data_IF_207521192663
#
_entry.id   IF_207521192663
#
_cell.length_a   1.000
_cell.length_b   1.000
_cell.length_c   1.000
_cell.angle_alpha   90.00
_cell.angle_beta   90.00
_cell.angle_gamma   90.00
#
_symmetry.space_group_name_H-M   'P 1'
#
loop_
_entity.id
_entity.type
_entity.pdbx_description
1 polymer ?
#
# COMPACT_ATOMS: atom_id res chain seq x y z
N UNK A 1 6.73 -16.36 -26.18
CA UNK A 1 5.63 -14.91 -26.06
C UNK A 1 7.04 -13.57 -26.22
N UNK A 2 6.48 -12.76 -27.45
CA UNK A 2 7.40 -11.81 -27.73
C UNK A 2 7.60 -10.80 -26.69
N UNK A 3 8.65 -10.05 -26.56
CA UNK A 3 9.18 -9.17 -25.26
C UNK A 3 8.65 -8.00 -26.25
N UNK A 4 8.18 -7.20 -25.14
CA UNK A 4 8.75 -5.34 -25.74
C UNK A 4 10.26 -5.06 -26.31
N UNK A 5 10.43 -4.25 -27.37
CA UNK A 5 11.99 -3.77 -27.67
C UNK A 5 11.97 -2.85 -26.84
N UNK A 6 13.38 -2.53 -26.32
CA UNK A 6 13.95 -1.83 -25.19
C UNK A 6 13.88 -0.62 -25.49
N UNK A 7 13.51 0.79 -24.77
CA UNK A 7 13.17 2.41 -24.94
C UNK A 7 14.07 2.87 -24.67
N UNK A 8 15.01 4.03 -25.04
CA UNK A 8 15.58 4.98 -24.62
C UNK A 8 15.16 5.46 -22.94
N UNK A 9 15.89 5.37 -22.11
CA UNK A 9 16.11 6.29 -20.92
C UNK A 9 15.24 7.71 -20.92
N UNK A 10 14.63 7.90 -20.03
CA UNK A 10 14.10 9.41 -20.07
C UNK A 10 14.50 10.28 -19.23
N UNK A 11 15.88 9.66 -19.27
CA UNK A 11 16.70 10.79 -18.31
C UNK A 11 17.68 11.52 -19.34
N UNK A 12 17.77 13.45 -19.42
CA UNK A 12 17.92 13.86 -20.35
C UNK A 12 19.52 13.74 -20.89
N UNK A 13 19.24 13.30 -21.88
CA UNK A 13 21.09 12.76 -22.81
C UNK A 13 21.24 11.50 -22.07
N UNK A 14 20.52 10.64 -21.60
CA UNK A 14 21.08 9.41 -21.17
C UNK A 14 21.27 8.60 -22.23
N UNK A 15 21.76 7.79 -23.01
CA UNK A 15 21.71 7.10 -24.47
C UNK A 15 21.90 5.68 -24.27
N UNK A 16 21.23 5.06 -22.50
CA UNK A 16 21.35 3.60 -22.20
C UNK A 16 19.30 3.14 -22.69
N UNK A 17 19.45 1.86 -23.27
CA UNK A 17 17.98 1.15 -23.43
C UNK A 17 17.87 0.36 -21.93
N UNK A 18 16.23 0.71 -21.88
CA UNK A 18 15.79 0.17 -20.81
C UNK A 18 14.60 -0.69 -20.78
N UNK A 19 13.83 -1.25 -20.20
CA UNK A 19 12.57 -1.50 -19.99
C UNK A 19 11.56 -1.12 -19.72
N UNK A 20 12.47 -0.26 -18.49
CA UNK A 20 11.42 0.45 -17.51
C UNK A 20 11.43 2.04 -18.31
N UNK A 21 10.69 3.06 -17.36
CA UNK A 21 10.66 4.33 -17.71
C UNK A 21 12.81 5.04 -17.50
N UNK A 22 13.53 4.17 -16.77
CA UNK A 22 15.01 4.76 -16.40
C UNK A 22 15.81 3.56 -16.37
N UNK A 23 16.79 4.13 -16.78
CA UNK A 23 18.25 2.73 -16.48
C UNK A 23 18.48 2.54 -15.09
N UNK A 24 19.01 1.58 -14.85
CA UNK A 24 19.30 1.10 -13.18
C UNK A 24 19.69 2.53 -12.57
N UNK A 25 21.21 3.28 -13.13
CA UNK A 25 21.52 4.48 -12.30
C UNK A 25 20.59 5.50 -12.17
N UNK A 26 19.46 6.18 -13.35
CA UNK A 26 18.40 7.10 -13.21
C UNK A 26 17.50 6.94 -12.45
N UNK A 27 17.26 5.06 -12.39
CA UNK A 27 15.65 5.16 -11.47
C UNK A 27 16.44 4.87 -9.95
N UNK A 28 17.84 4.71 -9.53
CA UNK A 28 18.09 4.76 -8.37
C UNK A 28 18.26 6.06 -8.06
N UNK A 29 18.50 7.11 -8.67
CA UNK A 29 18.47 8.81 -8.71
C UNK A 29 17.35 9.23 -8.33
N UNK A 30 16.68 9.16 -8.86
CA UNK A 30 15.41 9.29 -9.22
C UNK A 30 14.46 8.89 -7.91
N UNK A 31 14.70 7.26 -6.86
CA UNK A 31 14.28 7.56 -5.75
C UNK A 31 14.91 7.66 -5.03
N UNK A 32 16.42 8.17 -4.66
CA UNK A 32 16.65 9.16 -4.06
C UNK A 32 16.35 10.40 -3.76
N UNK A 33 16.27 10.62 -4.97
CA UNK A 33 15.24 12.34 -5.03
C UNK A 33 13.76 12.17 -4.49
N UNK A 34 13.28 11.34 -4.96
CA UNK A 34 11.58 11.12 -4.45
C UNK A 34 12.01 10.79 -2.41
N UNK A 35 12.64 9.86 -2.08
CA UNK A 35 12.61 10.15 -0.66
C UNK A 35 13.33 10.92 0.02
N UNK A 36 13.89 11.96 -0.67
CA UNK A 36 14.83 13.12 -0.03
C UNK A 36 13.88 14.36 0.09
N UNK A 37 12.83 14.34 -1.06
CA UNK A 37 12.24 15.76 -0.92
C UNK A 37 10.45 15.86 -1.56
N UNK A 38 10.19 14.48 -1.99
CA UNK A 38 8.54 14.13 -2.01
C UNK A 38 8.11 13.13 -1.06
N UNK A 39 8.86 12.06 -0.54
CA UNK A 39 8.44 11.28 0.11
C UNK A 39 8.01 12.12 1.63
N UNK A 40 6.29 12.11 1.86
CA UNK A 40 6.08 12.33 3.14
C UNK A 40 6.79 12.01 4.47
N UNK A 41 7.40 12.30 5.09
CA UNK A 41 7.87 11.95 6.39
C UNK A 41 6.77 10.92 7.50
N UNK A 42 5.71 11.76 7.53
CA UNK A 42 4.78 11.35 8.15
C UNK A 42 4.34 10.13 7.91
N UNK A 43 4.34 9.54 6.47
CA UNK A 43 4.24 8.23 5.83
C UNK A 43 4.68 7.35 6.80
N UNK A 44 5.93 7.62 6.71
CA UNK A 44 7.13 6.56 7.71
C UNK A 44 7.02 6.16 8.95
N UNK A 45 6.21 7.39 9.19
CA UNK A 45 5.94 7.79 11.33
C UNK A 45 4.57 6.06 11.01
N UNK A 46 3.36 6.45 10.16
CA UNK A 46 2.68 6.10 10.30
C UNK A 46 2.24 4.82 9.98
N UNK A 47 3.07 4.56 8.49
CA UNK A 47 3.40 2.98 8.30
C UNK A 47 4.74 2.08 8.40
N UNK A 48 5.56 2.63 9.43
CA UNK A 48 7.07 2.16 9.74
C UNK A 48 7.36 0.57 10.32
N UNK A 49 8.30 0.33 10.84
CA UNK A 49 8.42 -0.72 11.10
C UNK A 49 7.41 -1.51 12.86
N UNK A 50 6.92 -0.82 13.50
CA UNK A 50 5.98 -0.52 14.38
C UNK A 50 4.87 -1.04 13.64
N UNK A 51 4.16 -0.98 12.82
CA UNK A 51 2.94 -1.51 12.17
C UNK A 51 3.17 -2.46 11.53
N UNK A 52 4.35 -2.74 10.81
CA UNK A 52 4.82 -4.72 10.53
C UNK A 52 4.42 -5.43 11.75
N UNK A 53 5.28 -5.19 12.40
CA UNK A 53 4.95 -5.83 13.91
C UNK A 53 3.89 -6.15 14.50
N UNK A 54 2.90 -4.98 14.29
CA UNK A 54 1.35 -5.57 14.78
C UNK A 54 1.02 -6.06 14.03
N UNK A 55 1.00 -5.77 12.81
CA UNK A 55 0.20 -6.48 11.48
C UNK A 55 0.74 -7.84 11.75
N UNK A 56 2.14 -8.16 11.82
CA UNK A 56 2.26 -9.65 11.66
C UNK A 56 1.89 -10.40 12.49
N UNK A 57 1.94 -9.96 14.06
CA UNK A 57 1.14 -10.46 15.08
C UNK A 57 -0.37 -10.21 14.82
N UNK A 58 -1.14 -9.70 14.49
CA UNK A 58 -2.71 -9.64 14.49
C UNK A 58 -2.83 -10.65 13.39
N UNK A 59 -2.18 -10.51 12.25
CA UNK A 59 -2.51 -11.59 11.43
C UNK A 59 -2.47 -13.50 11.44
N UNK A 60 -1.59 -13.08 12.76
CA UNK A 60 -1.03 -15.21 12.98
C UNK A 60 -2.06 -15.40 14.27
N UNK A 61 -2.54 -14.40 14.66
CA UNK A 61 -3.59 -14.43 16.18
C UNK A 61 -5.19 -14.65 15.07
N UNK A 62 -5.09 -13.94 14.49
CA UNK A 62 -6.55 -14.01 13.09
C UNK A 62 -6.24 -14.35 11.51
N UNK A 63 -6.07 -15.88 11.97
CA UNK A 63 -5.55 -16.46 10.58
C UNK A 63 -6.97 -16.57 9.51
N UNK A 64 -8.33 -16.23 9.59
CA UNK A 64 -9.31 -16.25 9.20
C UNK A 64 -9.97 -14.38 8.62
N UNK A 65 -10.82 -14.74 7.68
CA UNK A 65 -11.09 -13.55 7.20
C UNK A 65 -12.51 -12.87 8.58
N UNK A 66 -12.41 -12.15 9.11
CA UNK A 66 -13.49 -11.97 9.95
C UNK A 66 -14.81 -11.50 9.34
N UNK A 67 -15.09 -10.95 8.21
CA UNK A 67 -16.10 -10.48 7.64
C UNK A 67 -16.56 -11.71 6.79
N UNK A 68 -15.25 -12.71 6.68
CA UNK A 68 -16.11 -13.95 5.98
C UNK A 68 -16.64 -14.93 6.70
N UNK A 69 -15.87 -14.73 8.08
CA UNK A 69 -16.42 -15.38 9.47
C UNK A 69 -17.89 -15.29 9.89
N UNK A 70 -18.07 -13.62 9.93
CA UNK A 70 -19.35 -13.44 9.94
C UNK A 70 -20.64 -14.08 9.27
N UNK A 71 -20.02 -14.02 8.08
CA UNK A 71 -21.28 -14.85 6.55
C UNK A 71 -21.22 -16.32 6.45
N UNK A 72 -20.48 -16.43 8.00
CA UNK A 72 -20.68 -18.22 8.07
C UNK A 72 -19.34 -18.84 7.00
N UNK A 73 -18.45 -17.92 6.10
CA UNK A 73 -17.50 -18.44 5.09
C UNK A 73 -16.38 -18.44 5.99
N UNK A 74 -15.74 -19.95 5.64
CA UNK A 74 -14.15 -19.77 5.97
C UNK A 74 -12.99 -19.30 4.99
N UNK A 75 -12.10 -18.10 5.49
CA UNK A 75 -11.63 -17.80 4.16
C UNK A 75 -10.23 -17.41 5.26
N UNK A 76 -8.61 -17.35 4.49
CA UNK A 76 -7.52 -16.71 5.40
C UNK A 76 -7.79 -15.58 5.03
N UNK A 77 -7.38 -14.91 6.05
CA UNK A 77 -6.82 -13.35 6.03
C UNK A 77 -5.66 -12.80 5.21
N UNK A 78 -5.40 -11.68 5.01
CA UNK A 78 -4.24 -11.87 3.88
C UNK A 78 -3.63 -10.33 4.22
N UNK A 79 -4.32 -9.46 4.97
CA UNK A 79 -4.54 -7.73 5.09
C UNK A 79 -5.02 -7.43 6.46
N UNK A 80 -4.49 -6.50 7.01
CA UNK A 80 -5.09 -6.08 8.32
C UNK A 80 -5.40 -4.88 7.79
N UNK A 81 -6.87 -4.52 8.03
CA UNK A 81 -7.25 -3.28 7.80
C UNK A 81 -7.36 -2.42 9.08
N UNK A 82 -7.47 -1.03 9.33
CA UNK A 82 -7.66 -0.34 10.06
C UNK A 82 -9.42 0.02 9.96
N UNK A 83 -10.05 -0.54 10.90
CA UNK A 83 -11.42 0.61 11.24
C UNK A 83 -11.76 2.05 10.96
N UNK A 84 -10.92 2.67 11.74
CA UNK A 84 -10.92 4.05 11.54
C UNK A 84 -9.71 4.19 11.03
N UNK A 85 -9.70 5.10 9.65
CA UNK A 85 -8.36 5.09 8.82
C UNK A 85 -7.03 6.13 10.20
N UNK A 86 -6.34 5.83 9.57
CA UNK A 86 -4.97 6.60 10.72
C UNK A 86 -5.01 7.95 10.18
N UNK A 87 -5.43 8.50 9.18
CA UNK A 87 -5.73 9.90 8.32
C UNK A 87 -7.26 10.43 8.67
N UNK A 88 -7.50 9.63 9.65
CA UNK A 88 -9.23 10.25 10.46
C UNK A 88 -8.88 10.39 11.78
N UNK A 89 -7.62 10.01 12.54
CA UNK A 89 -7.48 9.70 13.94
C UNK A 89 -7.33 8.31 14.19
N UNK A 90 -7.07 7.37 13.39
CA UNK A 90 -7.83 5.84 13.86
C UNK A 90 -6.16 5.80 14.53
N UNK A 91 -6.07 4.58 15.64
CA UNK A 91 -4.83 4.07 15.72
C UNK A 91 -4.32 2.73 15.39
N UNK A 92 -3.12 2.08 16.04
CA UNK A 92 -2.53 0.63 15.47
C UNK A 92 -3.19 -0.35 16.77
N UNK A 93 -4.11 0.14 17.53
CA UNK A 93 -4.59 -0.31 19.00
C UNK A 93 -5.46 -1.57 18.00
N UNK A 94 -5.43 -3.02 18.57
CA UNK A 94 -6.36 -4.29 18.39
C UNK A 94 -7.58 -3.88 17.84
N UNK A 95 -8.05 -3.00 18.52
CA UNK A 95 -9.81 -2.78 18.62
C UNK A 95 -9.81 -2.18 17.32
N UNK A 96 -8.83 -1.27 16.71
CA UNK A 96 -9.12 -0.68 15.54
C UNK A 96 -8.46 -1.33 14.61
N UNK A 97 -8.31 -2.96 14.41
CA UNK A 97 -7.83 -3.50 13.51
C UNK A 97 -8.75 -4.69 12.98
N UNK A 98 -8.68 -4.93 11.69
CA UNK A 98 -9.81 -6.00 11.23
C UNK A 98 -8.73 -7.07 10.69
N UNK A 99 -8.60 -8.31 10.36
CA UNK A 99 -8.24 -9.29 9.32
C UNK A 99 -8.99 -9.61 8.51
N UNK A 100 -8.02 -9.55 6.93
CA UNK A 100 -9.58 -9.79 6.09
C UNK A 100 -8.45 -10.11 4.87
N UNK A 101 -9.68 -10.81 3.67
CA UNK A 101 -8.86 -11.45 2.89
C UNK A 101 -9.08 -10.29 1.62
N UNK A 102 -8.59 -10.39 0.69
CA UNK A 102 -8.22 -9.35 -0.23
C UNK A 102 -9.93 -8.60 -0.88
N UNK A 103 -10.78 -9.68 -1.01
CA UNK A 103 -12.12 -9.02 -1.43
C UNK A 103 -12.31 -8.02 -0.76
N UNK A 104 -12.64 -8.57 0.69
CA UNK A 104 -13.45 -7.92 1.34
C UNK A 104 -12.38 -6.66 1.90
N UNK A 105 -11.08 -6.98 2.05
CA UNK A 105 -10.43 -5.56 2.06
C UNK A 105 -11.05 -4.62 1.03
N UNK A 106 -11.03 -5.18 -0.43
CA UNK A 106 -10.86 -4.01 -1.40
C UNK A 106 -12.57 -3.52 -1.05
N UNK A 107 -13.36 -4.36 -0.81
CA UNK A 107 -14.83 -3.75 -0.76
C UNK A 107 -14.82 -2.94 0.48
N UNK A 108 -14.45 -3.09 1.80
CA UNK A 108 -14.62 -2.09 2.36
C UNK A 108 -13.69 -0.36 1.99
N UNK A 109 -12.69 -0.82 1.60
CA UNK A 109 -11.71 0.54 0.94
C UNK A 109 -12.31 0.99 -0.11
N UNK A 110 -13.22 0.67 -0.71
CA UNK A 110 -14.26 0.99 -1.99
C UNK A 110 -15.42 1.93 -1.06
N UNK A 111 -15.97 1.03 -0.10
CA UNK A 111 -17.15 2.01 0.38
C UNK A 111 -16.81 2.97 1.52
N UNK A 112 -15.85 3.07 2.07
CA UNK A 112 -15.28 4.23 2.71
C UNK A 112 -15.16 5.18 1.88
N UNK A 113 -14.97 5.34 0.44
CA UNK A 113 -14.37 6.55 -0.13
C UNK A 113 -12.61 7.06 -0.03
N UNK A 114 -12.07 6.32 0.72
CA UNK A 114 -10.52 6.64 1.22
C UNK A 114 -9.47 6.43 -0.33
N UNK A 115 -10.21 5.89 -1.07
CA UNK A 115 -9.43 5.53 -1.98
C UNK A 115 -9.28 6.79 -3.52
N UNK A 116 -10.96 7.09 -3.46
CA UNK A 116 -11.48 7.96 -4.24
C UNK A 116 -11.86 9.40 -3.55
N UNK A 117 -11.37 9.74 -2.57
CA UNK A 117 -11.70 11.23 -1.98
C UNK A 117 -11.22 12.37 -3.02
N UNK A 118 -12.66 12.59 -3.36
CA UNK A 118 -12.73 13.91 -4.97
C UNK A 118 -12.46 14.65 -3.70
N UNK A 119 -11.99 15.71 -4.72
CA UNK A 119 -10.84 17.06 -4.50
C UNK A 119 -11.67 17.81 -5.00
N UNK A 120 -13.08 17.90 -4.15
CA UNK A 120 -14.12 18.77 -4.67
C UNK A 120 -13.17 19.88 -3.44
N UNK A 121 -12.30 20.61 -4.22
CA UNK A 121 -12.16 22.37 -4.01
C UNK A 121 -13.18 23.39 -3.92
N UNK A 122 -14.05 24.07 -3.11
CA UNK A 122 -14.64 25.11 -3.46
C UNK A 122 -13.77 25.76 -3.65
#
# INVERSE_FOLDING_TARGET
MPYKPKRPCSYPGCPELTDGRFCKQHAKEESRRYEKYDRDPAMRKRYGRAWKRIRDRYISIHPLCERCEMEGRITPAEEVHHILPLSHGGTHAEDNLMALCKSCHSRITAEMGDRWSRKHKM
#
